data_IF_744668094340
#
_entry.id   IF_744668094340
#
_cell.length_a   1.000
_cell.length_b   1.000
_cell.length_c   1.000
_cell.angle_alpha   90.00
_cell.angle_beta   90.00
_cell.angle_gamma   90.00
#
_symmetry.space_group_name_H-M   'P 1'
#
loop_
_entity.id
_entity.type
_entity.pdbx_description
1 polymer ?
#
# COMPACT_ATOMS: atom_id res chain seq x y z
N UNK A 1 0.45 33.60 -0.04
CA UNK A 1 0.63 32.42 0.91
C UNK A 1 -0.54 31.09 0.71
N UNK A 2 0.37 30.14 0.01
CA UNK A 2 -0.34 28.99 -0.74
C UNK A 2 -1.29 28.68 0.85
N UNK A 3 -2.47 28.34 0.67
CA UNK A 3 -3.18 27.55 1.93
C UNK A 3 -2.81 26.02 1.76
N UNK A 4 -2.82 25.73 3.07
CA UNK A 4 -1.96 24.60 3.15
C UNK A 4 -3.06 23.64 3.54
N UNK A 5 -3.46 23.17 2.07
CA UNK A 5 -4.81 22.09 2.41
C UNK A 5 -4.51 20.78 2.97
N UNK A 6 -5.00 20.90 3.96
CA UNK A 6 -4.92 19.16 4.47
C UNK A 6 -5.07 17.73 4.01
N UNK A 7 -4.64 17.19 4.18
CA UNK A 7 -4.45 15.58 3.10
C UNK A 7 -4.38 14.67 3.76
N UNK A 8 -5.33 13.30 3.81
CA UNK A 8 -5.07 12.27 4.21
C UNK A 8 -5.58 11.04 3.34
N UNK A 9 -5.49 9.66 3.69
CA UNK A 9 -5.05 8.76 2.54
C UNK A 9 -6.01 7.65 3.93
N UNK A 10 -7.27 7.48 3.38
CA UNK A 10 -7.99 6.81 3.98
C UNK A 10 -8.11 5.35 3.48
N UNK A 11 -8.11 4.10 4.54
CA UNK A 11 -8.03 3.14 4.22
C UNK A 11 -9.45 2.45 3.44
N UNK A 12 -9.50 1.91 2.61
CA UNK A 12 -10.48 1.08 1.65
C UNK A 12 -10.29 -0.34 2.43
N UNK A 13 -11.74 -0.93 2.81
CA UNK A 13 -11.52 -2.18 3.26
C UNK A 13 -11.79 -2.78 1.84
N UNK A 14 -10.86 -4.11 1.79
CA UNK A 14 -10.90 -4.86 0.68
C UNK A 14 -11.84 -5.82 0.44
N UNK A 15 -12.35 -5.98 -1.06
CA UNK A 15 -13.50 -7.39 -1.00
C UNK A 15 -13.57 -8.21 -0.44
N UNK A 16 -11.98 -8.98 -0.34
CA UNK A 16 -11.48 -10.03 0.74
C UNK A 16 -10.83 -10.21 1.60
N UNK A 17 -10.84 -10.14 3.11
CA UNK A 17 -10.40 -9.35 4.38
C UNK A 17 -9.60 -10.77 4.59
N UNK A 18 -9.40 -11.71 4.37
CA UNK A 18 -8.36 -12.97 4.33
C UNK A 18 -7.44 -13.00 2.47
N UNK A 19 -6.41 -13.15 2.84
CA UNK A 19 -5.23 -13.73 2.40
C UNK A 19 -3.77 -14.52 3.08
N UNK A 20 -2.97 -14.28 2.16
CA UNK A 20 -1.35 -15.46 3.08
C UNK A 20 -0.80 -14.13 2.42
N UNK A 21 -0.84 -12.94 1.95
CA UNK A 21 0.01 -11.89 1.88
C UNK A 21 0.90 -11.30 3.18
N UNK A 22 1.98 -11.46 3.16
CA UNK A 22 2.20 -10.72 4.69
C UNK A 22 2.99 -8.96 4.36
N UNK A 23 3.60 -8.53 3.16
CA UNK A 23 4.40 -7.30 2.37
C UNK A 23 5.66 -6.97 3.49
N UNK A 24 6.22 -8.82 3.15
CA UNK A 24 7.37 -8.93 3.81
C UNK A 24 8.68 -8.63 3.44
N UNK A 25 8.73 -8.70 1.95
CA UNK A 25 9.89 -7.74 1.14
C UNK A 25 10.17 -6.47 1.31
N UNK A 26 10.88 -5.90 -0.02
CA UNK A 26 11.22 -4.94 0.16
C UNK A 26 10.31 -3.53 0.12
N UNK A 27 10.32 -2.32 0.09
CA UNK A 27 9.39 -1.36 -0.63
C UNK A 27 9.82 -0.85 -1.73
N UNK A 28 9.12 -0.74 -2.77
CA UNK A 28 9.51 -0.12 -4.23
C UNK A 28 8.51 0.92 -3.88
N UNK A 29 8.10 2.39 -4.39
CA UNK A 29 7.84 3.37 -4.71
C UNK A 29 7.92 3.54 -6.01
N UNK A 30 6.85 3.88 -6.81
CA UNK A 30 6.58 4.90 -8.02
C UNK A 30 7.34 6.17 -8.01
N UNK A 31 7.94 6.54 -9.19
CA UNK A 31 8.34 7.66 -9.23
C UNK A 31 7.09 9.10 -8.66
N UNK A 32 6.21 8.76 -9.12
CA UNK A 32 4.75 9.62 -9.15
C UNK A 32 4.47 10.04 -7.67
N UNK A 33 4.02 8.26 -6.88
CA UNK A 33 4.11 8.33 -5.57
C UNK A 33 5.49 9.80 -4.76
N UNK A 34 6.50 9.07 -4.99
CA UNK A 34 8.01 9.37 -4.17
C UNK A 34 7.83 11.08 -4.50
N UNK A 35 7.51 11.34 -5.81
CA UNK A 35 7.67 13.12 -6.36
C UNK A 35 6.28 13.73 -5.19
N UNK A 36 5.23 13.33 -5.27
CA UNK A 36 3.95 14.17 -4.66
C UNK A 36 4.04 13.79 -3.14
N UNK A 37 4.48 12.55 -2.45
CA UNK A 37 4.22 12.47 -1.12
C UNK A 37 5.46 12.83 -0.33
N UNK A 38 5.13 13.20 0.81
CA UNK A 38 6.21 13.22 1.86
C UNK A 38 6.55 11.92 2.07
N UNK A 39 8.01 12.04 2.52
CA UNK A 39 7.91 10.47 3.23
C UNK A 39 7.60 10.33 4.53
N UNK A 40 7.15 10.97 5.23
CA UNK A 40 6.45 10.36 6.65
C UNK A 40 4.53 10.26 6.06
N UNK A 41 4.74 10.47 4.75
CA UNK A 41 3.22 10.16 4.13
C UNK A 41 3.72 8.69 3.71
N UNK A 42 4.51 8.14 3.14
CA UNK A 42 4.97 7.05 2.62
C UNK A 42 4.73 5.74 3.96
N UNK A 43 6.10 6.65 4.99
CA UNK A 43 5.76 5.86 6.28
C UNK A 43 5.26 5.35 6.89
N UNK A 44 4.00 6.30 7.09
CA UNK A 44 2.67 5.58 7.50
C UNK A 44 1.81 4.65 6.66
N UNK A 45 1.81 4.81 5.45
CA UNK A 45 1.12 3.66 4.52
C UNK A 45 1.73 2.70 5.19
N UNK A 46 3.08 2.64 4.91
CA UNK A 46 3.78 0.87 5.09
C UNK A 46 3.43 0.66 6.67
N UNK A 47 4.03 1.23 7.45
CA UNK A 47 3.28 1.34 8.81
C UNK A 47 1.94 0.47 9.30
N UNK A 48 0.89 1.32 8.94
CA UNK A 48 -0.27 0.98 8.53
C UNK A 48 -0.11 -0.56 8.04
N UNK A 49 0.20 -0.68 6.94
CA UNK A 49 0.00 -2.23 6.14
C UNK A 49 0.41 -3.17 7.32
N UNK A 50 1.90 -2.87 7.63
CA UNK A 50 2.60 -4.30 8.84
C UNK A 50 1.45 -4.03 10.00
N UNK A 51 0.68 -3.33 10.74
CA UNK A 51 0.16 -3.73 12.09
C UNK A 51 -0.92 -4.03 10.82
N UNK A 52 -1.53 -4.20 10.13
CA UNK A 52 -2.68 -4.63 9.81
C UNK A 52 -2.23 -6.41 9.28
N UNK A 53 -1.43 -6.34 8.69
CA UNK A 53 -1.03 -7.74 8.56
C UNK A 53 -0.58 -8.52 10.00
N UNK A 54 -0.16 -7.84 11.23
CA UNK A 54 -0.43 -8.27 12.33
C UNK A 54 -1.72 -9.19 12.94
N UNK A 55 -2.17 -8.20 12.43
CA UNK A 55 -3.74 -8.01 13.51
C UNK A 55 -4.56 -9.27 12.50
N UNK A 56 -4.14 -9.18 11.46
CA UNK A 56 -5.51 -10.57 10.30
C UNK A 56 -4.46 -11.78 10.46
N UNK A 57 -2.92 -12.00 10.91
CA UNK A 57 -2.18 -12.99 10.09
C UNK A 57 -2.27 -13.33 8.80
N UNK A 58 -1.68 -11.92 8.09
CA UNK A 58 -1.94 -11.82 5.98
C UNK A 58 -3.05 -11.12 6.20
N UNK A 59 -3.36 -10.96 4.47
CA UNK A 59 -4.20 -9.75 3.93
C UNK A 59 -4.28 -9.88 2.43
N UNK A 60 -5.22 -9.52 1.58
CA UNK A 60 -5.31 -9.22 0.06
C UNK A 60 -4.10 -8.95 -0.09
N UNK A 61 -3.94 -9.45 -1.40
CA UNK A 61 -2.52 -8.91 -1.67
C UNK A 61 -2.31 -7.45 -2.17
N UNK A 62 -3.80 -6.98 -2.51
CA UNK A 62 -4.07 -5.48 -2.73
C UNK A 62 -4.66 -5.00 -1.76
N UNK A 63 -4.06 -3.65 -1.69
CA UNK A 63 -4.63 -2.70 -0.14
C UNK A 63 -4.61 -1.03 -1.08
N UNK A 64 -5.86 -0.60 -0.74
CA UNK A 64 -6.15 0.29 -1.23
C UNK A 64 -6.43 1.68 -0.73
N UNK A 65 -5.96 2.89 -0.81
CA UNK A 65 -6.01 4.27 0.05
C UNK A 65 -6.88 5.28 -0.53
N UNK A 66 -8.27 5.65 0.06
CA UNK A 66 -8.60 6.94 -0.89
C UNK A 66 -8.33 8.02 -0.51
N UNK A 67 -7.54 9.33 -1.42
CA UNK A 67 -7.14 10.66 -0.32
C UNK A 67 -8.29 11.40 -0.33
N UNK A 68 -8.58 12.07 0.77
CA UNK A 68 -9.57 12.83 1.36
C UNK A 68 -8.64 14.26 1.97
N UNK A 69 -9.54 14.84 1.03
CA UNK A 69 -8.83 16.50 1.27
C UNK A 69 -9.76 17.41 2.47
N UNK A 70 -9.11 18.21 3.13
CA UNK A 70 -10.16 18.69 4.02
C UNK A 70 -10.55 20.38 3.53
N UNK A 71 -11.67 20.32 3.40
CA UNK A 71 -12.47 21.11 2.61
C UNK A 71 -13.46 21.24 2.99
N UNK A 72 -14.18 22.92 3.79
CA UNK A 72 -14.97 23.18 4.26
C UNK A 72 -15.60 22.56 6.01
N UNK A 73 -14.73 22.40 6.53
CA UNK A 73 -14.41 21.21 7.91
C UNK A 73 -14.87 20.04 7.78
N UNK A 74 -14.65 19.77 6.66
CA UNK A 74 -14.82 18.30 6.94
C UNK A 74 -14.35 17.82 5.63
N UNK A 75 -13.66 16.31 5.59
CA UNK A 75 -13.19 15.42 4.56
C UNK A 75 -13.87 14.87 3.54
N UNK A 76 -13.55 15.41 2.69
CA UNK A 76 -14.13 15.06 1.21
C UNK A 76 -12.87 14.12 0.39
N UNK A 77 -13.97 12.68 0.11
CA UNK A 77 -13.19 11.74 -0.66
C UNK A 77 -12.74 12.48 -2.22
N UNK A 78 -11.47 12.00 -2.81
CA UNK A 78 -11.12 12.21 -3.98
C UNK A 78 -11.55 11.36 -5.11
N UNK A 79 -11.26 11.40 -6.34
CA UNK A 79 -10.99 10.46 -7.30
C UNK A 79 -9.76 9.72 -6.86
N UNK A 80 -8.29 10.18 -6.43
CA UNK A 80 -7.05 9.82 -6.45
C UNK A 80 -7.15 8.78 -5.63
N UNK A 81 -6.59 7.40 -5.66
CA UNK A 81 -6.36 6.35 -4.90
C UNK A 81 -4.51 6.23 -4.95
N UNK A 82 -3.99 5.34 -3.97
CA UNK A 82 -2.76 4.76 -3.45
C UNK A 82 -3.37 3.14 -4.00
N UNK A 83 -2.35 2.21 -4.60
CA UNK A 83 -2.54 1.10 -4.16
C UNK A 83 -1.11 0.77 -3.46
N UNK A 84 -1.21 -0.35 -2.90
CA UNK A 84 0.16 -1.00 -2.51
C UNK A 84 -0.17 -2.61 -2.70
N UNK A 85 0.46 -3.11 -3.04
CA UNK A 85 0.36 -4.51 -3.83
C UNK A 85 1.81 -5.29 -3.66
N UNK A 86 1.41 -6.29 -2.87
CA UNK A 86 2.20 -7.55 -2.70
C UNK A 86 2.55 -8.62 -3.68
N UNK A 87 3.93 -8.89 -4.45
CA UNK A 87 4.24 -9.66 -5.31
C UNK A 87 4.32 -10.65 -4.96
N UNK A 88 4.30 -11.59 -3.70
CA UNK A 88 4.68 -12.90 -3.37
C UNK A 88 3.79 -13.24 -2.71
N UNK A 89 2.58 -14.05 -2.27
CA UNK A 89 2.40 -14.66 -0.91
C UNK A 89 3.06 -15.65 0.00
N UNK A 90 2.83 -15.97 1.04
CA UNK A 90 3.67 -16.38 1.97
C UNK A 90 4.00 -18.07 1.41
N UNK A 91 2.65 -18.30 0.95
CA UNK A 91 2.95 -20.05 0.05
C UNK A 91 3.62 -19.92 -1.02
N UNK A 92 3.36 -18.89 -1.50
CA UNK A 92 4.56 -18.73 -3.38
C UNK A 92 6.00 -18.62 -2.19
N UNK A 93 5.86 -18.34 -1.46
CA UNK A 93 7.39 -17.71 -0.50
C UNK A 93 8.09 -19.29 0.08
N UNK A 94 7.03 -19.71 0.74
CA UNK A 94 7.84 -21.72 1.23
C UNK A 94 7.34 -22.73 0.28
N UNK A 95 6.46 -22.47 -0.68
CA UNK A 95 6.67 -23.47 -1.88
C UNK A 95 7.56 -23.69 -2.74
N UNK A 96 7.28 -24.53 -3.89
CA UNK A 96 8.55 -25.02 -5.08
C UNK A 96 8.14 -24.39 -6.09
N UNK A 97 7.12 -23.47 -6.35
CA UNK A 97 7.09 -22.92 -7.05
C UNK A 97 7.73 -21.61 -8.03
N UNK A 98 9.01 -21.46 -7.04
CA UNK A 98 9.75 -20.37 -7.50
C UNK A 98 11.11 -20.94 -6.51
N UNK A 99 11.98 -20.27 -7.98
CA UNK A 99 13.41 -20.73 -7.55
C UNK A 99 13.68 -19.82 -6.68
N UNK A 100 14.97 -19.69 -5.65
CA UNK A 100 15.03 -18.94 -4.20
C UNK A 100 15.52 -17.69 -4.79
N UNK A 101 16.50 -17.50 -6.54
CA UNK A 101 16.95 -16.13 -7.17
C UNK A 101 15.28 -15.41 -7.62
N UNK A 102 14.42 -16.07 -7.70
CA UNK A 102 13.13 -15.55 -7.91
C UNK A 102 12.42 -14.91 -6.54
N UNK A 103 12.53 -15.96 -5.78
CA UNK A 103 12.22 -15.26 -4.26
C UNK A 103 12.39 -13.91 -3.64
N UNK A 104 14.21 -13.80 -4.22
CA UNK A 104 14.86 -13.11 -3.69
C UNK A 104 14.05 -11.65 -4.39
N UNK A 105 14.27 -12.04 -5.65
CA UNK A 105 14.19 -10.56 -6.71
C UNK A 105 12.89 -10.09 -6.80
N UNK A 106 11.15 -10.68 -6.19
CA UNK A 106 10.00 -10.91 -6.19
C UNK A 106 9.52 -10.95 -5.18
N UNK A 107 10.75 -11.07 -3.65
CA UNK A 107 9.97 -10.89 -2.81
C UNK A 107 10.09 -8.96 -2.20
N UNK A 108 9.08 -8.29 -2.53
CA UNK A 108 8.63 -6.95 -2.81
C UNK A 108 7.32 -5.97 -2.65
N UNK A 109 6.70 -5.62 -2.22
CA UNK A 109 5.38 -4.56 -2.55
C UNK A 109 5.73 -3.54 -3.06
N UNK A 110 4.69 -2.77 -4.15
CA UNK A 110 5.02 -1.82 -4.62
C UNK A 110 3.83 -0.73 -4.08
N UNK A 111 4.20 0.32 -3.54
CA UNK A 111 3.67 1.60 -3.63
C UNK A 111 3.43 2.43 -4.89
N UNK A 112 2.31 2.69 -5.28
CA UNK A 112 1.85 3.98 -6.62
C UNK A 112 0.48 3.75 -6.70
N UNK A 113 0.45 5.22 -7.48
CA UNK A 113 -1.05 5.53 -7.98
C UNK A 113 -1.93 5.10 -8.42
N UNK A 114 -3.26 4.82 -7.62
CA UNK A 114 -4.25 3.64 -8.76
C UNK A 114 -4.20 4.12 -10.67
N UNK A 115 -3.67 4.95 -11.00
CA UNK A 115 -3.29 5.80 -12.77
C UNK A 115 -2.55 5.24 -13.06
N UNK A 116 -0.97 4.91 -12.41
CA UNK A 116 -0.09 4.30 -11.99
C UNK A 116 0.05 2.87 -13.36
N UNK A 117 -1.56 2.10 -12.56
CA UNK A 117 -1.44 0.64 -12.82
C UNK A 117 -2.44 0.14 -14.05
#
# INVERSE_FOLDING_TARGET
MSEKVLRRWAYQEPEYEQGDYFFSGFTLVTNGVNTELRQEEIVKLVLFIKVLVQEKNGIDYLQVFDEELFESETWVKTERKIFIIDQLSKEMLEGDGYTKEQKKENNHFTILFADEY
#
